data_IF_322013080971
#
_entry.id   IF_322013080971
#
_cell.length_a   1.000
_cell.length_b   1.000
_cell.length_c   1.000
_cell.angle_alpha   90.00
_cell.angle_beta   90.00
_cell.angle_gamma   90.00
#
_symmetry.space_group_name_H-M   'P 1'
#
loop_
_entity.id
_entity.type
_entity.pdbx_description
1 polymer ?
#
# COMPACT_ATOMS: atom_id res chain seq x y z
N UNK A 1 3.53 17.40 -3.45
CA UNK A 1 3.73 15.95 -4.28
C UNK A 1 4.94 14.63 -3.72
N UNK A 2 5.29 14.95 -2.65
CA UNK A 2 6.32 14.14 -2.50
C UNK A 2 5.84 13.13 -1.30
N UNK A 3 4.87 12.37 -0.69
CA UNK A 3 4.73 11.58 0.02
C UNK A 3 4.61 10.09 -0.71
N UNK A 4 3.75 10.37 -2.02
CA UNK A 4 3.41 8.82 -2.82
C UNK A 4 4.42 8.31 -3.55
N UNK A 5 5.54 9.45 -3.67
CA UNK A 5 6.69 9.59 -4.36
C UNK A 5 7.99 8.58 -3.38
N UNK A 6 8.00 9.04 -1.81
CA UNK A 6 8.82 8.72 -0.82
C UNK A 6 8.64 7.07 -0.79
N UNK A 7 7.40 6.56 -0.56
CA UNK A 7 6.95 5.15 -0.43
C UNK A 7 7.05 4.50 -1.83
N UNK A 8 7.43 4.75 -3.02
CA UNK A 8 7.83 4.04 -4.49
C UNK A 8 9.32 3.98 -4.07
N UNK A 9 10.10 4.94 -3.54
CA UNK A 9 11.54 5.38 -4.18
C UNK A 9 12.32 4.77 -3.15
N UNK A 10 12.40 3.74 -2.50
CA UNK A 10 13.20 3.08 -2.28
C UNK A 10 14.36 1.97 -3.22
N UNK A 11 15.32 3.01 -3.96
CA UNK A 11 16.26 2.42 -5.08
C UNK A 11 16.73 1.75 -4.82
N UNK A 12 16.99 1.15 -3.66
CA UNK A 12 17.90 -0.56 -3.18
C UNK A 12 17.20 -1.47 -1.96
N UNK A 13 15.75 -1.56 -3.03
CA UNK A 13 15.45 -3.02 -2.07
C UNK A 13 15.92 -4.48 -2.75
N UNK A 14 16.89 -4.36 -3.30
CA UNK A 14 17.88 -5.68 -3.46
C UNK A 14 18.80 -5.64 -2.81
N UNK A 15 20.01 -4.52 -2.19
CA UNK A 15 20.61 -4.35 -1.07
C UNK A 15 20.00 -4.93 0.11
N UNK A 16 18.73 -4.43 0.45
CA UNK A 16 17.70 -4.24 1.80
C UNK A 16 17.50 -6.46 1.87
N UNK A 17 17.40 -6.70 0.75
CA UNK A 17 17.10 -7.75 0.92
C UNK A 17 18.10 -8.51 1.35
N UNK A 18 19.20 -8.27 0.29
CA UNK A 18 20.70 -8.92 0.66
C UNK A 18 21.76 -8.91 1.82
N UNK A 19 21.31 -7.97 2.61
CA UNK A 19 22.09 -7.90 4.24
C UNK A 19 20.36 -7.97 5.02
N UNK A 20 19.19 -8.65 4.97
CA UNK A 20 18.24 -8.90 5.57
C UNK A 20 18.64 -10.24 6.34
N UNK A 21 18.62 -9.98 7.83
CA UNK A 21 19.38 -10.84 8.71
C UNK A 21 18.26 -11.97 9.06
N UNK A 22 17.20 -12.33 8.53
CA UNK A 22 16.19 -13.43 8.27
C UNK A 22 15.62 -13.23 6.81
N UNK A 23 14.87 -14.87 6.44
CA UNK A 23 14.05 -14.25 5.69
C UNK A 23 12.46 -13.57 5.94
N UNK A 24 12.27 -13.96 7.24
CA UNK A 24 11.00 -12.68 7.59
C UNK A 24 11.41 -11.44 7.13
N UNK A 25 12.57 -10.98 7.17
CA UNK A 25 12.68 -9.60 6.78
C UNK A 25 12.21 -9.63 5.37
N UNK A 26 12.24 -10.11 4.22
CA UNK A 26 11.90 -10.31 3.17
C UNK A 26 10.43 -10.25 2.60
N UNK A 27 9.55 -10.95 3.99
CA UNK A 27 8.18 -11.08 3.79
C UNK A 27 7.50 -9.73 4.09
N UNK A 28 8.36 -9.07 4.96
CA UNK A 28 8.06 -7.61 5.45
C UNK A 28 8.03 -6.42 4.38
N UNK A 29 9.36 -6.27 3.51
CA UNK A 29 9.54 -5.78 2.53
C UNK A 29 8.41 -6.16 1.24
N UNK A 30 8.11 -7.26 1.12
CA UNK A 30 6.93 -7.65 -0.02
C UNK A 30 5.55 -6.94 0.80
N UNK A 31 5.22 -7.43 1.96
CA UNK A 31 4.14 -6.73 2.76
C UNK A 31 4.15 -5.01 2.18
N UNK A 32 4.95 -4.85 2.56
CA UNK A 32 5.51 -2.76 2.08
C UNK A 32 5.24 -2.66 1.04
N UNK A 33 5.43 -3.42 -0.17
CA UNK A 33 5.65 -3.09 -1.11
C UNK A 33 4.06 -3.10 -1.79
N UNK A 34 3.04 -3.59 -1.31
CA UNK A 34 2.07 -3.98 -1.81
C UNK A 34 0.88 -3.41 -0.49
N UNK A 35 1.32 -2.62 0.52
CA UNK A 35 0.62 -1.94 1.47
C UNK A 35 -0.28 -0.83 0.70
N UNK A 36 0.04 0.07 -0.51
CA UNK A 36 -0.16 1.26 -0.99
C UNK A 36 -1.06 0.66 -2.21
N UNK A 37 -1.24 -0.72 -2.40
CA UNK A 37 -2.87 -1.15 -3.41
C UNK A 37 -3.47 -1.16 -2.16
N UNK A 38 -3.27 -1.87 -0.80
CA UNK A 38 -4.44 -2.27 0.04
C UNK A 38 -5.48 -0.66 0.69
N UNK A 39 -4.07 0.20 0.47
CA UNK A 39 -4.73 2.03 0.78
C UNK A 39 -5.81 1.98 -0.44
N UNK A 40 -5.57 1.96 -1.58
CA UNK A 40 -5.88 2.02 -2.74
C UNK A 40 -7.78 1.47 -2.84
N UNK A 41 -7.68 0.25 -2.48
CA UNK A 41 -8.50 -0.77 -2.82
C UNK A 41 -9.85 0.08 -1.06
N UNK A 42 -9.08 -0.02 -0.09
CA UNK A 42 -10.08 0.90 1.28
C UNK A 42 -10.62 2.07 1.15
N UNK A 43 -9.52 2.99 0.00
CA UNK A 43 -10.13 4.47 -0.14
C UNK A 43 -11.67 4.01 -1.45
N UNK A 44 -11.46 3.11 -2.43
CA UNK A 44 -12.54 2.80 -3.48
C UNK A 44 -13.67 2.45 -2.50
N UNK A 45 -13.34 1.25 -1.44
CA UNK A 45 -14.30 0.72 -0.29
C UNK A 45 -15.16 2.15 0.67
N UNK A 46 -14.25 3.00 0.50
CA UNK A 46 -14.63 3.79 1.77
C UNK A 46 -15.73 4.97 0.55
N UNK A 47 -15.25 5.11 -0.82
CA UNK A 47 -16.01 5.95 -1.28
C UNK A 47 -17.17 5.26 -1.83
N UNK A 48 -17.07 4.03 -2.27
CA UNK A 48 -18.50 3.24 -2.61
C UNK A 48 -19.54 3.10 -1.08
N UNK A 49 -19.11 2.83 -0.50
CA UNK A 49 -19.68 2.76 0.97
C UNK A 49 -20.59 3.87 1.41
N UNK A 50 -19.92 4.96 1.53
CA UNK A 50 -20.28 6.78 1.58
C UNK A 50 -21.49 6.99 0.44
N UNK A 51 -21.33 6.58 -0.67
CA UNK A 51 -21.91 6.79 -1.94
C UNK A 51 -23.59 6.04 -2.10
N UNK A 52 -22.91 4.68 -1.81
CA UNK A 52 -23.92 3.63 -1.77
C UNK A 52 -25.58 4.03 -1.20
N UNK A 53 -25.37 4.91 0.14
CA UNK A 53 -25.96 5.64 1.04
C UNK A 53 -26.99 6.42 0.13
N UNK A 54 -26.52 7.57 -0.68
CA UNK A 54 -26.77 8.49 -1.06
C UNK A 54 -28.06 8.25 -2.27
N UNK A 55 -27.78 6.77 -3.09
CA UNK A 55 -28.88 6.41 -4.02
C UNK A 55 -30.13 6.34 -3.27
N UNK A 56 -30.26 5.65 -2.02
CA UNK A 56 -31.34 5.03 -1.30
C UNK A 56 -32.57 6.41 -1.33
N UNK A 57 -32.59 7.35 -1.48
CA UNK A 57 -33.26 8.84 -0.95
C UNK A 57 -33.95 9.05 -2.36
N UNK A 58 -34.26 8.17 -3.79
CA UNK A 58 -34.58 8.36 -4.60
C UNK A 58 -35.93 7.53 -4.83
#
# INVERSE_FOLDING_TARGET
MSLLITILQDGNIDEKLKNAPDSSYGVGVFIGTLLPFVVLVLIAFAIYRYNKNRYKDE
#
